data_IF_549358463204
#
_entry.id   IF_549358463204
#
_cell.length_a   1.000
_cell.length_b   1.000
_cell.length_c   1.000
_cell.angle_alpha   90.00
_cell.angle_beta   90.00
_cell.angle_gamma   90.00
#
_symmetry.space_group_name_H-M   'P 1'
#
loop_
_entity.id
_entity.type
_entity.pdbx_description
1 polymer ?
#
# COMPACT_ATOMS: atom_id res chain seq x y z
N UNK A 1 -0.06 13.38 57.12
CA UNK A 1 0.65 13.08 55.90
C UNK A 1 1.20 11.67 55.33
N UNK A 2 0.28 10.60 54.71
CA UNK A 2 0.50 9.38 54.53
C UNK A 2 0.78 9.23 53.19
N UNK A 3 1.93 8.93 52.51
CA UNK A 3 2.38 8.85 50.89
C UNK A 3 1.95 8.17 50.61
N UNK A 4 1.13 7.79 49.57
CA UNK A 4 0.59 6.49 48.75
C UNK A 4 1.75 6.39 48.17
N UNK A 5 2.17 5.02 47.99
CA UNK A 5 3.27 4.43 47.25
C UNK A 5 2.89 4.32 46.15
N UNK A 6 3.42 5.04 44.77
CA UNK A 6 2.53 4.70 43.73
C UNK A 6 3.30 4.06 42.91
N UNK A 7 1.89 2.41 42.94
CA UNK A 7 2.12 1.53 42.30
C UNK A 7 2.78 1.67 40.71
N UNK A 8 4.25 1.43 40.37
CA UNK A 8 4.79 1.01 39.31
C UNK A 8 4.00 0.01 38.30
N UNK A 9 3.50 0.33 37.92
CA UNK A 9 2.67 -0.66 37.15
C UNK A 9 3.83 -1.73 36.43
N UNK A 10 4.27 -3.22 36.78
CA UNK A 10 5.29 -3.45 35.82
C UNK A 10 4.82 -3.26 34.65
N UNK A 11 5.76 -3.25 33.46
CA UNK A 11 5.62 -3.24 32.66
C UNK A 11 6.17 -4.38 32.02
N UNK A 12 5.01 -4.76 30.79
CA UNK A 12 5.08 -6.52 30.89
C UNK A 12 6.80 -6.34 29.37
N UNK A 13 7.56 -7.18 29.36
CA UNK A 13 8.97 -6.53 28.56
C UNK A 13 8.25 -7.31 27.14
N UNK A 14 7.86 -7.96 27.50
CA UNK A 14 7.56 -8.33 25.74
C UNK A 14 5.23 -8.19 25.23
N UNK A 15 5.11 -7.61 24.90
CA UNK A 15 3.79 -7.47 24.58
C UNK A 15 3.28 -7.34 23.29
N UNK A 16 2.64 -8.26 22.50
CA UNK A 16 1.99 -8.75 21.23
C UNK A 16 0.51 -8.34 21.66
N UNK A 17 0.43 -7.51 20.49
CA UNK A 17 -1.90 -7.43 19.96
C UNK A 17 -2.16 -7.97 19.02
N UNK A 18 -2.97 -9.22 19.46
CA UNK A 18 -3.55 -10.18 18.04
C UNK A 18 -4.83 -9.77 17.75
N UNK A 19 -5.65 -8.82 18.62
CA UNK A 19 -6.87 -8.66 18.56
C UNK A 19 -7.48 -8.11 17.01
N UNK A 20 -6.78 -7.60 15.87
CA UNK A 20 -7.01 -6.93 14.72
C UNK A 20 -7.04 -7.87 13.82
N UNK A 21 -7.85 -8.12 12.61
CA UNK A 21 -8.12 -9.63 12.25
C UNK A 21 -7.27 -8.49 11.15
N UNK A 22 -6.27 -8.09 10.62
CA UNK A 22 -5.80 -7.44 9.59
C UNK A 22 -3.84 -7.80 9.95
N UNK A 23 -3.54 -7.55 10.99
CA UNK A 23 -1.84 -7.89 11.18
C UNK A 23 -2.10 -8.37 12.89
N UNK A 24 -0.81 -8.50 13.10
CA UNK A 24 -0.53 -8.75 14.31
C UNK A 24 0.81 -7.63 15.10
N UNK A 25 0.89 -6.96 16.05
CA UNK A 25 1.76 -6.51 16.68
C UNK A 25 2.41 -7.15 17.35
N UNK A 26 3.87 -6.63 17.85
CA UNK A 26 4.76 -6.86 18.84
C UNK A 26 5.78 -5.81 19.37
N UNK A 27 5.94 -6.00 20.58
CA UNK A 27 6.57 -4.59 20.91
C UNK A 27 7.52 -5.46 22.34
N UNK A 28 9.30 -5.36 21.90
CA UNK A 28 9.85 -5.47 22.82
C UNK A 28 10.62 -4.13 23.89
N UNK A 29 9.49 -4.11 24.93
CA UNK A 29 10.06 -2.81 25.65
C UNK A 29 11.48 -3.17 26.59
N UNK A 30 12.39 -2.86 25.66
CA UNK A 30 13.72 -2.59 26.13
C UNK A 30 14.98 -3.41 25.43
N UNK A 31 16.10 -3.01 26.17
CA UNK A 31 17.57 -3.38 24.84
C UNK A 31 17.29 -4.28 24.86
N UNK A 32 17.33 -4.91 23.28
CA UNK A 32 16.93 -6.02 22.70
C UNK A 32 18.23 -6.15 21.54
N UNK A 33 19.07 -7.89 21.55
CA UNK A 33 19.82 -7.94 20.72
C UNK A 33 18.85 -8.67 19.48
N UNK A 34 19.12 -8.45 17.79
CA UNK A 34 18.35 -8.86 16.81
C UNK A 34 19.71 -10.23 16.58
N UNK A 35 19.35 -11.43 16.34
CA UNK A 35 20.26 -12.11 15.77
C UNK A 35 19.59 -12.48 14.25
N UNK A 36 20.10 -12.35 13.15
CA UNK A 36 19.62 -12.40 12.16
C UNK A 36 19.69 -14.00 11.42
N UNK A 37 20.75 -14.56 11.86
CA UNK A 37 21.19 -16.17 11.36
C UNK A 37 19.74 -16.75 12.21
N UNK A 38 19.36 -16.62 13.43
CA UNK A 38 18.11 -17.49 13.57
C UNK A 38 17.02 -16.26 13.84
N UNK A 39 16.42 -15.30 13.53
CA UNK A 39 15.81 -14.73 12.96
C UNK A 39 14.63 -14.13 14.16
N UNK A 40 15.66 -14.03 15.55
CA UNK A 40 15.68 -14.10 16.94
C UNK A 40 15.68 -12.60 17.59
N UNK A 41 15.04 -11.92 18.35
CA UNK A 41 14.97 -11.05 19.03
C UNK A 41 15.25 -11.35 20.62
N UNK A 42 15.60 -10.91 21.36
CA UNK A 42 16.25 -11.33 22.44
C UNK A 42 16.21 -9.93 23.34
N UNK A 43 15.57 -10.04 24.56
CA UNK A 43 15.46 -8.50 25.50
C UNK A 43 16.99 -9.49 26.52
N UNK A 44 17.84 -8.40 26.57
CA UNK A 44 19.02 -8.28 27.08
C UNK A 44 18.79 -8.29 28.72
N UNK A 45 17.88 -7.58 29.67
CA UNK A 45 17.16 -7.02 30.44
C UNK A 45 16.90 -8.69 31.37
N UNK A 46 17.13 -9.26 32.25
CA UNK A 46 16.89 -10.40 33.07
C UNK A 46 15.76 -10.40 33.44
N UNK A 47 14.49 -11.05 33.15
CA UNK A 47 13.26 -11.31 33.99
C UNK A 47 13.04 -12.26 34.63
N UNK A 48 11.99 -12.75 35.40
CA UNK A 48 11.64 -13.47 36.42
C UNK A 48 11.27 -15.33 35.54
N UNK A 49 10.47 -14.85 34.23
CA UNK A 49 10.35 -16.04 33.34
C UNK A 49 10.47 -15.73 32.31
N UNK A 50 10.73 -16.86 31.64
CA UNK A 50 10.63 -16.86 30.07
C UNK A 50 9.68 -16.65 29.64
N UNK A 51 9.77 -15.77 28.63
CA UNK A 51 8.32 -15.15 27.52
C UNK A 51 9.03 -15.84 25.99
N UNK A 52 8.48 -16.49 25.56
CA UNK A 52 8.42 -16.68 24.27
C UNK A 52 7.48 -16.50 23.27
N UNK A 53 7.75 -15.92 22.41
CA UNK A 53 6.74 -15.08 20.80
C UNK A 53 6.70 -15.78 19.37
N UNK A 54 6.18 -15.25 18.84
CA UNK A 54 6.12 -15.36 17.63
C UNK A 54 5.14 -14.61 16.75
N UNK A 55 6.24 -14.47 15.96
CA UNK A 55 5.04 -13.36 14.93
C UNK A 55 5.74 -13.92 13.21
N UNK A 56 4.53 -13.62 12.81
CA UNK A 56 4.68 -13.27 10.99
C UNK A 56 4.81 -11.80 10.74
N UNK A 57 5.39 -10.68 10.43
CA UNK A 57 4.87 -9.26 10.42
C UNK A 57 4.65 -8.66 9.52
N UNK A 58 3.39 -9.29 8.54
CA UNK A 58 2.93 -8.87 7.58
C UNK A 58 1.39 -8.59 7.41
N UNK A 59 0.85 -7.78 6.50
CA UNK A 59 0.06 -6.98 6.76
C UNK A 59 -1.71 -7.99 6.17
N UNK A 60 -2.00 -9.24 6.63
CA UNK A 60 -2.82 -9.89 5.95
C UNK A 60 -3.05 -11.38 6.79
N UNK A 61 -3.00 -11.05 7.58
CA UNK A 61 -3.11 -12.08 9.01
C UNK A 61 -4.31 -13.08 8.59
N UNK A 62 -5.34 -12.65 7.75
CA UNK A 62 -6.07 -13.53 7.83
C UNK A 62 -6.31 -14.71 6.50
N UNK A 63 -5.26 -14.53 6.04
CA UNK A 63 -4.74 -15.15 4.49
C UNK A 63 -4.29 -15.74 4.63
N UNK A 64 -4.28 -17.31 4.99
CA UNK A 64 -3.18 -18.48 5.78
C UNK A 64 -2.45 -18.91 4.35
N UNK A 65 -2.71 -18.71 3.39
CA UNK A 65 -1.88 -19.06 2.05
C UNK A 65 -0.87 -18.56 2.07
N UNK A 66 -0.97 -17.03 2.19
CA UNK A 66 0.04 -16.02 1.89
C UNK A 66 0.84 -15.86 3.33
N UNK A 67 0.50 -15.98 4.37
CA UNK A 67 0.99 -16.00 5.89
C UNK A 67 1.52 -17.48 5.92
N UNK A 68 1.44 -18.39 5.30
CA UNK A 68 2.66 -19.29 5.19
C UNK A 68 3.64 -19.08 4.36
N UNK A 69 3.74 -18.43 3.35
CA UNK A 69 5.11 -17.96 2.97
C UNK A 69 5.93 -16.77 3.36
N UNK A 70 5.24 -16.50 4.74
CA UNK A 70 6.10 -15.04 5.85
C UNK A 70 6.80 -15.60 6.53
N UNK A 71 8.22 -15.84 6.74
CA UNK A 71 9.00 -15.90 7.51
C UNK A 71 8.59 -15.32 9.09
N UNK A 72 8.79 -16.76 9.96
CA UNK A 72 8.02 -16.49 11.50
C UNK A 72 9.35 -16.20 12.14
N UNK A 73 9.19 -14.80 13.45
CA UNK A 73 10.61 -14.45 13.79
C UNK A 73 10.20 -14.63 15.41
N UNK A 74 11.35 -14.94 16.02
CA UNK A 74 11.05 -15.46 17.50
C UNK A 74 11.54 -13.94 18.32
N UNK A 75 10.66 -13.95 19.10
CA UNK A 75 11.04 -12.63 20.71
C UNK A 75 10.91 -13.72 21.66
N UNK A 76 11.93 -13.48 22.39
CA UNK A 76 12.39 -13.94 23.73
C UNK A 76 13.01 -12.66 25.17
N UNK A 77 12.62 -13.28 25.84
CA UNK A 77 13.22 -12.61 26.83
C UNK A 77 14.14 -13.77 28.07
N UNK A 78 15.49 -13.26 28.31
CA UNK A 78 16.21 -14.02 29.11
C UNK A 78 16.44 -13.79 30.93
N UNK A 79 16.39 -15.21 31.18
CA UNK A 79 16.33 -14.93 33.02
C UNK A 79 17.47 -14.88 33.59
N UNK A 80 18.14 -14.66 34.76
CA UNK A 80 19.10 -14.44 35.79
C UNK A 80 20.17 -15.21 35.68
N UNK A 81 19.45 -16.75 35.36
CA UNK A 81 20.25 -18.16 35.72
C UNK A 81 20.58 -18.52 34.12
N UNK A 82 20.44 -17.64 32.89
CA UNK A 82 21.13 -17.91 31.88
C UNK A 82 22.13 -17.17 31.22
N UNK A 83 22.35 -16.26 32.01
CA UNK A 83 23.46 -14.89 31.70
C UNK A 83 25.09 -15.45 32.20
N UNK A 84 25.11 -16.35 32.08
CA UNK A 84 26.36 -17.56 32.43
C UNK A 84 27.20 -17.70 31.28
N UNK A 85 26.56 -17.90 30.23
CA UNK A 85 26.87 -18.61 28.73
C UNK A 85 26.56 -17.24 27.59
N UNK A 86 27.59 -16.85 27.06
CA UNK A 86 27.56 -16.16 26.04
C UNK A 86 26.61 -14.70 25.99
N UNK A 87 26.78 -13.63 26.89
CA UNK A 87 26.77 -12.20 26.35
C UNK A 87 27.39 -11.92 24.96
N UNK A 88 26.39 -12.41 24.03
CA UNK A 88 26.92 -11.97 22.01
C UNK A 88 27.12 -10.47 22.25
N UNK A 89 27.96 -10.44 21.60
CA UNK A 89 28.88 -9.01 22.05
C UNK A 89 27.72 -8.57 20.52
N UNK A 90 27.21 -7.23 20.70
CA UNK A 90 26.34 -6.67 19.50
C UNK A 90 27.74 -6.38 18.81
N UNK A 91 27.47 -6.54 17.49
CA UNK A 91 28.51 -6.12 16.00
C UNK A 91 27.94 -4.83 15.77
N UNK A 92 26.50 -4.63 15.61
CA UNK A 92 26.14 -2.79 15.78
C UNK A 92 25.08 -2.24 16.06
N UNK A 93 25.36 -1.47 16.97
CA UNK A 93 24.99 -0.47 18.13
C UNK A 93 23.85 0.63 17.26
N UNK A 94 22.76 0.39 17.70
CA UNK A 94 21.79 1.57 16.95
C UNK A 94 21.03 2.35 18.60
N UNK A 95 20.90 3.68 18.31
CA UNK A 95 20.30 4.86 19.21
C UNK A 95 19.12 4.46 19.34
N UNK A 96 18.72 4.34 17.56
CA UNK A 96 17.00 4.46 17.95
C UNK A 96 16.87 2.94 17.41
N UNK A 97 15.27 3.06 18.09
CA UNK A 97 14.26 2.10 17.96
C UNK A 97 14.47 1.40 16.44
N UNK A 98 14.05 0.29 16.64
CA UNK A 98 14.03 -0.59 15.49
C UNK A 98 12.34 -1.02 14.69
N UNK A 99 11.78 -0.57 13.59
CA UNK A 99 10.43 -1.36 13.04
C UNK A 99 10.79 -2.47 12.00
N UNK A 100 10.32 -3.50 12.74
CA UNK A 100 10.35 -4.64 11.70
C UNK A 100 9.56 -5.45 11.09
N UNK A 101 9.44 -5.54 9.67
CA UNK A 101 8.08 -6.03 8.80
C UNK A 101 8.69 -6.38 7.55
N UNK A 102 7.77 -7.18 6.96
CA UNK A 102 7.87 -8.28 6.01
C UNK A 102 8.00 -7.53 4.73
N UNK A 103 8.26 -7.99 3.66
CA UNK A 103 8.53 -7.55 2.13
C UNK A 103 8.22 -8.83 1.32
N UNK A 104 7.21 -9.30 1.95
CA UNK A 104 6.87 -11.13 1.13
C UNK A 104 5.93 -11.00 0.92
N UNK A 105 5.04 -12.37 0.27
CA UNK A 105 3.32 -12.05 0.46
C UNK A 105 3.20 -11.62 -0.88
N UNK A 106 2.53 -10.91 -1.45
CA UNK A 106 1.82 -9.58 -2.27
C UNK A 106 2.86 -8.78 -2.96
N UNK A 107 3.88 -8.70 -2.48
CA UNK A 107 4.94 -7.94 -2.44
C UNK A 107 5.97 -7.85 -3.97
N UNK A 108 5.13 -6.58 -4.82
CA UNK A 108 5.49 -6.55 -6.23
C UNK A 108 4.32 -6.38 -7.32
N UNK A 109 3.22 -6.75 -6.28
CA UNK A 109 2.13 -5.53 -6.99
C UNK A 109 1.69 -4.80 -6.14
N UNK A 110 1.59 -3.36 -6.91
CA UNK A 110 1.89 -2.10 -6.24
C UNK A 110 0.15 -1.78 -5.42
N UNK A 111 -1.08 -2.40 -5.45
CA UNK A 111 -1.79 -2.34 -4.69
C UNK A 111 -1.24 -2.81 -3.50
N UNK A 112 -0.80 -3.82 -3.12
CA UNK A 112 -0.54 -4.69 -2.45
C UNK A 112 0.76 -4.07 -1.47
N UNK A 113 1.68 -3.63 -2.55
CA UNK A 113 2.97 -2.39 -1.85
C UNK A 113 2.42 -1.66 -0.59
N UNK A 114 1.79 -0.65 -1.53
CA UNK A 114 0.62 0.78 -0.81
C UNK A 114 -0.09 0.13 0.33
N UNK A 115 -1.28 -1.21 0.47
CA UNK A 115 -2.24 -1.44 1.39
C UNK A 115 -1.27 -2.39 2.26
N UNK A 116 -0.56 -3.37 2.31
CA UNK A 116 0.16 -3.81 3.02
C UNK A 116 1.18 -3.34 3.72
N UNK A 117 1.79 -2.84 3.08
CA UNK A 117 3.23 -2.49 3.09
C UNK A 117 3.31 -0.90 3.54
N UNK A 118 3.46 0.10 2.26
CA UNK A 118 3.40 1.83 2.69
C UNK A 118 2.98 2.64 3.53
N UNK A 119 1.91 2.53 3.48
CA UNK A 119 0.52 3.19 4.00
C UNK A 119 0.61 2.69 5.36
N UNK A 120 0.64 1.24 5.56
CA UNK A 120 0.88 0.95 7.15
C UNK A 120 1.83 1.04 8.15
N UNK A 121 3.43 1.32 7.00
CA UNK A 121 4.60 1.94 8.00
C UNK A 121 4.21 3.12 7.94
N UNK A 122 3.77 4.31 6.81
CA UNK A 122 3.40 5.12 7.38
C UNK A 122 2.42 5.88 8.84
N UNK A 123 1.70 4.72 9.06
CA UNK A 123 0.95 4.91 9.80
C UNK A 123 1.32 4.52 11.18
N UNK A 124 2.23 3.66 11.23
CA UNK A 124 3.36 2.59 12.18
C UNK A 124 4.45 3.71 12.41
N UNK A 125 5.04 4.86 11.92
CA UNK A 125 5.86 5.17 12.04
C UNK A 125 5.60 6.27 13.22
N UNK A 126 4.22 6.89 12.46
CA UNK A 126 3.79 8.12 13.47
C UNK A 126 3.65 7.56 15.29
N UNK A 127 3.58 6.47 15.47
CA UNK A 127 3.59 6.30 16.75
C UNK A 127 5.10 6.44 17.56
N UNK A 128 6.28 6.34 16.55
CA UNK A 128 7.22 6.70 17.54
C UNK A 128 7.62 8.28 17.79
N UNK A 129 8.64 8.51 19.01
CA UNK A 129 8.83 9.30 19.29
C UNK A 129 10.15 9.86 18.60
N UNK A 130 10.96 9.48 17.65
CA UNK A 130 11.90 9.20 16.86
C UNK A 130 12.21 8.08 15.51
N UNK A 131 12.40 8.67 14.79
CA UNK A 131 12.63 7.97 13.20
C UNK A 131 13.23 6.56 13.33
N UNK A 132 12.81 5.64 13.73
CA UNK A 132 13.11 4.31 13.65
C UNK A 132 13.95 3.72 12.62
N UNK A 133 15.38 2.30 13.25
CA UNK A 133 15.92 1.87 12.16
C UNK A 133 14.64 1.05 11.68
N UNK A 134 14.51 0.72 10.14
CA UNK A 134 13.77 0.14 9.45
C UNK A 134 14.52 -1.52 9.27
N UNK A 135 13.83 -2.44 9.82
CA UNK A 135 14.46 -3.82 9.83
C UNK A 135 13.37 -4.41 8.41
N UNK A 136 14.00 -5.07 7.39
CA UNK A 136 13.31 -5.83 6.69
C UNK A 136 13.21 -7.24 6.36
N UNK A 137 12.15 -8.37 6.39
CA UNK A 137 12.27 -9.77 6.35
C UNK A 137 11.63 -10.12 4.94
N UNK A 138 11.87 -11.05 4.06
CA UNK A 138 11.73 -11.25 2.63
C UNK A 138 12.31 -9.78 1.99
N UNK A 139 13.34 -9.41 2.41
CA UNK A 139 14.05 -8.26 1.41
C UNK A 139 14.28 -8.24 0.18
N UNK A 140 13.81 -7.71 -0.65
CA UNK A 140 14.13 -7.93 -2.08
C UNK A 140 15.05 -6.36 -2.72
N UNK A 141 16.23 -6.49 -3.17
CA UNK A 141 16.99 -5.05 -3.61
C UNK A 141 15.85 -4.68 -4.73
N UNK A 142 15.35 -4.73 -5.41
CA UNK A 142 14.31 -4.02 -6.52
C UNK A 142 13.13 -3.10 -5.95
N UNK A 143 13.17 -3.92 -4.40
CA UNK A 143 11.81 -3.11 -3.55
C UNK A 143 12.82 -2.14 -2.85
N UNK A 144 13.57 -2.19 -2.28
CA UNK A 144 14.28 -1.09 -1.50
C UNK A 144 14.93 -0.05 -2.72
N UNK A 145 14.99 -0.36 -3.69
CA UNK A 145 15.26 0.72 -4.89
C UNK A 145 13.69 1.24 -5.33
N UNK A 146 12.89 0.49 -5.57
CA UNK A 146 11.54 1.32 -5.97
C UNK A 146 11.13 2.42 -4.78
N UNK A 147 10.89 2.34 -3.63
CA UNK A 147 10.96 2.86 -2.82
C UNK A 147 11.84 3.50 -1.91
N UNK A 148 12.89 3.90 -2.13
CA UNK A 148 14.30 4.57 -1.66
C UNK A 148 13.97 5.78 -1.07
N UNK A 149 13.09 6.71 -2.03
CA UNK A 149 12.67 8.07 -1.71
C UNK A 149 11.68 8.22 -0.69
N UNK A 150 10.75 7.04 -0.33
CA UNK A 150 9.64 7.21 0.77
C UNK A 150 10.59 6.53 2.10
N UNK A 151 11.30 4.98 1.82
CA UNK A 151 11.95 4.64 3.27
C UNK A 151 12.97 5.77 3.82
N UNK A 152 13.69 6.35 3.15
CA UNK A 152 14.76 7.51 3.28
C UNK A 152 13.93 8.98 4.36
N UNK A 153 12.70 9.01 3.57
CA UNK A 153 11.86 9.95 4.33
C UNK A 153 11.23 9.45 5.86
N UNK A 154 11.14 8.27 6.05
CA UNK A 154 10.64 7.37 7.35
C UNK A 154 11.79 7.42 8.15
N UNK A 155 12.88 6.87 7.65
CA UNK A 155 13.85 7.13 8.65
C UNK A 155 15.30 7.31 7.58
N UNK A 156 16.49 7.95 8.58
CA UNK A 156 17.99 8.46 8.52
C UNK A 156 18.76 7.36 8.25
N UNK A 157 18.37 6.27 8.99
CA UNK A 157 18.78 5.23 9.12
C UNK A 157 18.97 4.27 7.99
N UNK A 158 20.55 4.05 7.36
CA UNK A 158 20.10 2.57 6.92
C UNK A 158 19.52 1.28 7.09
N UNK A 159 18.38 0.88 6.11
CA UNK A 159 17.91 -0.25 6.10
C UNK A 159 18.41 -1.43 6.40
N UNK A 160 18.14 -1.70 7.04
CA UNK A 160 18.39 -3.68 7.82
C UNK A 160 17.96 -4.37 7.34
N UNK A 161 18.47 -5.06 6.40
CA UNK A 161 18.03 -6.39 5.55
C UNK A 161 18.40 -7.72 6.22
N UNK A 162 17.11 -8.31 7.11
CA UNK A 162 17.90 -9.21 7.97
C UNK A 162 17.61 -10.47 7.38
N UNK A 163 17.17 -11.01 6.26
CA UNK A 163 17.73 -11.99 5.06
C UNK A 163 19.38 -11.90 4.68
N UNK A 164 19.68 -11.51 4.80
CA UNK A 164 21.12 -11.05 4.20
C UNK A 164 22.24 -10.91 4.99
N UNK A 165 22.02 -10.09 6.75
CA UNK A 165 22.59 -9.67 7.15
C UNK A 165 23.39 -11.18 8.09
N UNK A 166 24.43 -11.06 8.59
CA UNK A 166 25.37 -11.61 9.13
C UNK A 166 25.94 -10.72 10.57
N UNK A 167 25.69 -9.84 10.83
CA UNK A 167 25.97 -8.82 12.14
C UNK A 167 24.70 -9.31 12.99
N UNK A 168 25.10 -8.91 14.36
CA UNK A 168 23.96 -8.86 15.17
C UNK A 168 23.58 -7.26 16.08
N UNK A 169 22.79 -6.73 16.09
CA UNK A 169 21.92 -5.81 15.82
C UNK A 169 21.83 -5.36 17.13
N UNK A 170 22.00 -4.31 17.97
CA UNK A 170 21.36 -4.08 19.78
C UNK A 170 20.35 -2.74 19.22
N UNK A 171 19.18 -2.93 20.11
CA UNK A 171 18.43 -1.50 19.41
C UNK A 171 17.70 -1.63 21.38
N UNK A 172 17.58 0.19 21.38
CA UNK A 172 17.12 0.43 22.63
C UNK A 172 15.33 -0.20 22.78
N UNK A 173 14.77 -0.27 22.11
CA UNK A 173 13.65 -1.55 21.59
C UNK A 173 13.15 -1.72 20.11
N UNK A 174 12.51 -2.50 20.23
CA UNK A 174 11.68 -3.20 19.27
C UNK A 174 10.61 -3.34 18.83
N UNK A 175 10.32 -2.88 17.79
CA UNK A 175 8.44 -3.11 17.03
C UNK A 175 8.43 -3.83 15.99
N UNK A 176 7.72 -4.92 16.10
CA UNK A 176 7.30 -5.85 14.90
C UNK A 176 5.94 -5.96 14.87
N UNK A 177 6.32 -6.03 13.11
CA UNK A 177 4.77 -6.04 12.48
C UNK A 177 4.02 -4.47 12.29
N UNK A 178 3.19 -4.39 11.05
CA UNK A 178 2.60 -2.79 10.65
C UNK A 178 1.45 -2.72 10.84
N UNK A 179 0.53 -1.61 11.48
CA UNK A 179 -0.86 -0.99 11.88
C UNK A 179 -1.10 -0.25 10.31
N UNK A 180 -2.58 -0.90 10.03
CA UNK A 180 -3.35 -0.79 9.26
C UNK A 180 -4.60 -0.54 9.48
N UNK A 181 -4.76 0.80 8.67
CA UNK A 181 -6.56 1.24 8.67
C UNK A 181 -7.08 0.27 8.03
N UNK A 182 -7.31 0.44 6.81
CA UNK A 182 -7.96 -0.52 5.72
C UNK A 182 -7.64 -0.31 4.35
N UNK A 183 -8.00 -0.42 3.28
CA UNK A 183 -7.58 -0.85 1.77
C UNK A 183 -6.68 0.59 1.85
N UNK A 184 -5.68 1.03 1.38
CA UNK A 184 -5.24 2.60 0.50
C UNK A 184 -6.07 3.48 1.78
N UNK A 185 -6.57 3.35 3.16
CA UNK A 185 -6.87 4.15 3.65
C UNK A 185 -6.39 4.53 5.47
N UNK A 186 -6.24 5.93 5.59
CA UNK A 186 -6.00 6.22 7.13
C UNK A 186 -7.30 6.85 7.77
N UNK A 187 -7.47 6.14 9.06
CA UNK A 187 -8.41 6.53 9.53
C UNK A 187 -7.95 7.80 10.73
N UNK A 188 -8.78 8.74 10.71
CA UNK A 188 -7.87 10.36 11.65
C UNK A 188 -7.96 9.72 12.92
N UNK A 189 -9.33 9.28 12.96
CA UNK A 189 -10.12 9.08 14.93
C UNK A 189 -8.98 8.10 15.40
N UNK A 190 -7.71 7.54 15.16
CA UNK A 190 -7.16 6.80 15.82
C UNK A 190 -5.49 6.41 15.19
N UNK A 191 -5.58 7.76 14.40
CA UNK A 191 -3.97 8.56 14.64
C UNK A 191 -3.50 9.27 15.42
N UNK A 192 -2.24 9.09 15.91
CA UNK A 192 -1.91 9.95 16.85
C UNK A 192 -1.88 11.23 16.80
N UNK A 193 -2.05 12.27 15.69
CA UNK A 193 -1.95 13.12 15.33
C UNK A 193 -3.15 13.78 14.32
N UNK A 194 -4.22 12.73 14.19
CA UNK A 194 -5.32 12.67 13.32
C UNK A 194 -4.70 13.01 11.58
N UNK A 195 -3.76 12.65 11.29
CA UNK A 195 -3.59 12.51 10.13
C UNK A 195 -3.98 11.89 8.95
N UNK A 196 -4.47 12.34 7.96
CA UNK A 196 -5.29 11.84 6.96
C UNK A 196 -4.71 10.85 5.81
N UNK A 197 -5.45 10.65 4.72
CA UNK A 197 -5.15 10.37 3.29
C UNK A 197 -4.08 11.30 2.64
N UNK A 198 -4.90 12.90 2.76
CA UNK A 198 -3.99 13.71 2.08
C UNK A 198 -2.83 14.32 2.95
N UNK A 199 -2.37 13.93 4.32
CA UNK A 199 -1.22 14.29 4.73
C UNK A 199 -0.25 12.84 4.48
N UNK A 200 -0.62 11.63 4.10
CA UNK A 200 0.21 10.98 3.20
C UNK A 200 0.62 11.47 1.60
N UNK A 201 -0.84 11.52 1.31
CA UNK A 201 -0.19 12.55 -0.24
C UNK A 201 0.74 13.58 -0.34
N UNK A 202 0.93 14.48 1.33
CA UNK A 202 2.11 15.27 1.02
C UNK A 202 2.98 15.00 1.47
N UNK A 203 3.07 13.86 2.35
CA UNK A 203 4.15 13.29 2.40
C UNK A 203 5.17 12.32 0.94
N UNK A 204 4.06 11.79 0.44
CA UNK A 204 4.60 11.50 -1.25
C UNK A 204 4.85 12.56 -2.01
N UNK A 205 3.91 13.77 -1.80
CA UNK A 205 5.21 15.10 -2.61
C UNK A 205 6.24 15.41 -2.51
N UNK A 206 6.66 15.36 -0.70
CA UNK A 206 7.84 15.68 -0.08
C UNK A 206 9.13 14.54 -1.06
N UNK A 207 8.51 13.47 -0.97
CA UNK A 207 9.17 11.82 -1.10
C UNK A 207 9.56 12.28 -2.83
N UNK A 208 9.01 12.86 -3.55
CA UNK A 208 9.26 12.35 -4.85
C UNK A 208 8.93 14.03 -6.08
N UNK A 209 9.23 15.24 -5.16
CA UNK A 209 9.29 16.18 -5.70
C UNK A 209 10.33 16.77 -5.88
N UNK A 210 10.96 16.93 -6.56
CA UNK A 210 12.74 17.56 -6.87
C UNK A 210 11.87 19.05 -7.08
N UNK A 211 13.55 19.70 -5.96
CA UNK A 211 13.56 21.36 -6.34
C UNK A 211 13.32 22.03 -7.60
N UNK A 212 13.38 21.08 -8.78
CA UNK A 212 12.94 21.43 -9.87
C UNK A 212 12.10 21.93 -10.81
N UNK A 213 10.78 21.40 -9.68
CA UNK A 213 9.30 21.61 -10.24
C UNK A 213 8.94 23.08 -9.83
N UNK A 214 9.25 24.13 -9.98
CA UNK A 214 9.33 25.65 -10.14
C UNK A 214 8.40 25.68 -10.71
N UNK A 215 8.12 25.72 -11.77
CA UNK A 215 7.58 26.03 -12.74
C UNK A 215 7.14 25.30 -14.39
N UNK A 216 6.02 24.71 -13.72
CA UNK A 216 5.53 23.97 -14.90
C UNK A 216 4.89 24.79 -15.63
N UNK A 217 5.45 24.75 -16.97
CA UNK A 217 4.29 25.38 -18.10
C UNK A 217 2.73 25.31 -18.04
N UNK A 218 2.12 26.56 -18.08
CA UNK A 218 0.48 26.42 -17.75
C UNK A 218 0.31 25.54 -18.85
N UNK A 219 -0.44 24.48 -18.41
CA UNK A 219 -0.75 23.58 -20.07
C UNK A 219 -2.46 24.67 -19.87
N UNK A 220 -2.44 24.31 -21.28
CA UNK A 220 -3.68 25.00 -21.97
C UNK A 220 -4.50 24.29 -22.21
N UNK A 221 -4.04 22.92 -21.98
CA UNK A 221 -5.63 21.69 -22.05
C UNK A 221 -5.57 20.65 -20.82
N UNK A 222 -6.77 20.43 -20.43
CA UNK A 222 -6.28 19.27 -19.39
C UNK A 222 -5.57 18.13 -19.92
N UNK A 223 -4.84 17.22 -19.25
CA UNK A 223 -3.98 15.97 -19.31
C UNK A 223 -5.03 14.99 -18.77
N UNK A 224 -5.20 14.17 -19.57
CA UNK A 224 -5.12 12.57 -19.68
C UNK A 224 -4.48 11.55 -19.11
N UNK A 225 -4.08 11.35 -18.34
CA UNK A 225 -3.47 9.75 -18.97
C UNK A 225 -4.38 8.59 -18.78
N UNK A 226 -4.35 7.72 -19.58
CA UNK A 226 -4.84 6.64 -19.53
C UNK A 226 -3.78 5.22 -19.70
N UNK A 227 -3.98 5.01 -17.97
CA UNK A 227 -3.42 3.98 -17.65
C UNK A 227 -3.87 2.70 -18.04
N UNK A 228 -2.69 1.95 -19.13
CA UNK A 228 -2.54 1.09 -19.82
C UNK A 228 -2.18 -0.48 -19.22
N UNK A 229 -2.61 -1.61 -19.42
CA UNK A 229 -3.05 -2.59 -18.86
C UNK A 229 -2.23 -3.81 -19.93
N UNK A 230 -1.26 -4.55 -19.77
CA UNK A 230 -1.15 -5.89 -20.96
C UNK A 230 -1.78 -6.82 -19.63
N UNK A 231 -1.89 -8.46 -20.18
CA UNK A 231 -2.43 -9.38 -19.76
C UNK A 231 -3.60 -9.01 -19.97
N UNK A 232 -4.35 -9.60 -18.71
CA UNK A 232 -6.09 -9.72 -18.50
C UNK A 232 -6.16 -8.20 -17.99
N UNK A 233 -7.78 -7.76 -18.39
CA UNK A 233 -8.38 -6.71 -18.56
C UNK A 233 -7.92 -5.71 -19.33
N UNK A 234 -7.59 -5.92 -20.40
CA UNK A 234 -7.26 -4.88 -21.30
C UNK A 234 -8.37 -4.75 -21.95
N UNK A 235 -7.98 -2.91 -22.18
CA UNK A 235 -8.86 -2.66 -23.43
C UNK A 235 -8.57 -2.49 -24.87
N UNK A 236 -9.50 -3.39 -25.59
CA UNK A 236 -9.31 -3.55 -26.50
C UNK A 236 -9.48 -2.92 -27.96
N UNK A 237 -10.36 -1.69 -27.86
CA UNK A 237 -10.30 -0.74 -28.68
C UNK A 237 -9.75 0.52 -28.04
N UNK A 238 -8.40 0.63 -27.03
CA UNK A 238 -7.92 1.46 -26.07
C UNK A 238 -7.67 3.16 -27.60
N UNK A 239 -6.90 2.92 -28.76
CA UNK A 239 -6.95 3.32 -30.27
C UNK A 239 -7.65 4.58 -30.39
N UNK A 240 -9.11 4.23 -30.10
CA UNK A 240 -10.21 4.83 -30.59
C UNK A 240 -10.76 5.24 -29.34
N UNK A 241 -10.75 5.15 -27.97
CA UNK A 241 -10.51 5.74 -26.92
C UNK A 241 -9.65 6.56 -26.87
N UNK A 242 -8.39 6.67 -27.28
CA UNK A 242 -7.61 7.46 -27.24
C UNK A 242 -7.65 8.96 -28.04
N UNK A 243 -8.07 8.34 -29.55
CA UNK A 243 -8.86 9.22 -30.63
C UNK A 243 -9.99 10.25 -29.93
N UNK A 244 -10.92 9.20 -29.15
CA UNK A 244 -12.27 10.08 -28.68
C UNK A 244 -11.47 11.50 -27.65
N UNK A 245 -10.74 10.65 -26.48
CA UNK A 245 -10.65 11.91 -25.66
C UNK A 245 -9.68 13.11 -26.52
N UNK A 246 -9.00 12.64 -27.48
CA UNK A 246 -8.05 13.72 -28.18
C UNK A 246 -9.06 14.54 -28.75
N UNK A 247 -10.44 14.15 -28.80
CA UNK A 247 -11.41 15.32 -29.96
C UNK A 247 -11.79 16.31 -29.06
N UNK A 248 -12.12 15.60 -27.70
CA UNK A 248 -13.10 15.90 -26.55
C UNK A 248 -12.07 17.30 -25.93
N UNK A 249 -10.89 17.15 -26.22
CA UNK A 249 -10.01 18.21 -26.16
C UNK A 249 -8.49 18.00 -25.10
N UNK A 250 -8.61 16.50 -24.56
CA UNK A 250 -7.41 16.28 -23.83
C UNK A 250 -6.45 16.18 -24.26
N UNK A 251 -4.77 16.76 -23.85
CA UNK A 251 -3.85 16.25 -23.79
C UNK A 251 -3.71 14.90 -22.84
N UNK A 252 -3.61 13.59 -24.16
CA UNK A 252 -3.74 12.35 -23.60
C UNK A 252 -2.21 12.27 -23.53
N UNK A 253 -1.51 11.07 -22.21
CA UNK A 253 -0.58 10.80 -22.21
C UNK A 253 -0.70 8.86 -21.67
N UNK A 254 -0.18 8.11 -22.06
CA UNK A 254 0.08 6.85 -21.91
C UNK A 254 0.87 6.42 -20.71
N UNK A 255 -0.08 5.76 -19.82
CA UNK A 255 0.97 5.54 -19.17
C UNK A 255 0.86 3.86 -18.60
N UNK A 256 2.08 2.87 -18.87
CA UNK A 256 2.04 1.76 -18.64
C UNK A 256 3.10 1.04 -17.87
N UNK A 257 2.20 1.20 -16.26
CA UNK A 257 2.61 0.53 -14.92
C UNK A 257 3.65 -0.94 -14.95
N UNK A 258 4.44 -1.17 -14.10
CA UNK A 258 5.40 -2.43 -14.53
C UNK A 258 5.91 -2.58 -13.17
N UNK A 259 6.49 -3.68 -12.69
CA UNK A 259 7.32 -4.27 -11.65
C UNK A 259 8.73 -3.45 -11.51
N UNK A 260 9.14 -2.62 -12.82
CA UNK A 260 10.44 -1.64 -12.59
C UNK A 260 9.99 -0.41 -13.07
N UNK A 261 8.53 0.32 -12.71
CA UNK A 261 8.51 1.58 -12.90
C UNK A 261 8.62 2.66 -11.95
N UNK A 262 9.52 3.24 -12.51
CA UNK A 262 10.21 4.74 -11.46
C UNK A 262 8.95 5.31 -10.82
N UNK A 263 8.83 5.32 -9.88
CA UNK A 263 7.97 5.92 -8.78
C UNK A 263 8.32 7.56 -9.00
N UNK A 264 9.40 8.04 -9.17
CA UNK A 264 9.22 9.43 -9.02
C UNK A 264 8.68 9.90 -10.42
N UNK A 265 9.08 9.41 -11.47
CA UNK A 265 8.25 9.75 -13.21
C UNK A 265 6.80 9.82 -13.36
N UNK A 266 6.50 8.35 -12.58
CA UNK A 266 5.24 7.87 -12.01
C UNK A 266 4.70 9.36 -11.47
N UNK A 267 5.00 9.42 -10.39
CA UNK A 267 4.40 10.98 -9.45
C UNK A 267 4.79 12.28 -10.42
N UNK A 268 5.61 12.63 -11.48
CA UNK A 268 5.65 13.96 -12.33
C UNK A 268 4.42 13.44 -13.13
N UNK A 269 4.72 12.97 -13.53
CA UNK A 269 3.41 12.24 -14.57
C UNK A 269 2.05 12.56 -14.43
N UNK A 270 1.02 11.76 -12.87
CA UNK A 270 0.12 11.82 -12.60
C UNK A 270 -0.19 13.32 -11.67
N UNK A 271 1.00 13.55 -11.33
CA UNK A 271 0.64 14.64 -10.28
C UNK A 271 0.51 16.78 -11.57
N UNK A 272 1.27 16.16 -12.16
CA UNK A 272 0.73 16.98 -13.32
C UNK A 272 -0.31 16.91 -14.26
N UNK A 273 -0.60 15.89 -14.06
CA UNK A 273 -2.08 15.71 -14.74
C UNK A 273 -3.37 16.09 -14.08
N UNK A 274 -4.79 16.02 -14.96
CA UNK A 274 -5.84 16.67 -14.77
C UNK A 274 -7.38 15.68 -14.78
N UNK A 275 -6.69 14.75 -15.42
CA UNK A 275 -7.60 13.69 -15.35
C UNK A 275 -6.74 11.80 -15.46
N UNK A 276 -7.18 11.12 -14.95
CA UNK A 276 -6.52 9.63 -14.92
C UNK A 276 -7.73 8.46 -15.37
N UNK A 277 -7.72 7.92 -16.19
CA UNK A 277 -8.89 7.06 -16.72
C UNK A 277 -7.73 5.27 -17.08
N UNK A 278 -8.59 4.19 -16.36
CA UNK A 278 -7.96 3.00 -16.39
C UNK A 278 -9.15 1.86 -16.39
N UNK A 279 -8.58 0.96 -16.64
CA UNK A 279 -9.37 -0.09 -15.89
C UNK A 279 -9.05 -1.04 -14.87
N UNK A 280 -9.88 -1.43 -13.68
CA UNK A 280 -9.85 -1.84 -12.64
C UNK A 280 -8.40 -2.96 -12.82
N UNK A 281 -7.29 -2.66 -11.32
CA UNK A 281 -6.31 -3.14 -11.22
C UNK A 281 -5.06 -2.77 -10.63
N UNK A 282 -4.39 -3.10 -10.46
CA UNK A 282 -3.35 -2.92 -9.16
C UNK A 282 -2.25 -1.17 -9.72
N UNK A 283 -2.25 -1.28 -10.90
CA UNK A 283 -1.67 -0.03 -11.47
C UNK A 283 -2.59 1.20 -11.34
N UNK A 284 -3.84 1.33 -11.17
CA UNK A 284 -4.69 2.14 -10.63
C UNK A 284 -4.03 2.81 -9.26
N UNK A 285 -3.69 2.27 -8.28
CA UNK A 285 -3.10 2.78 -7.09
C UNK A 285 -2.14 4.28 -7.14
N UNK A 286 -1.95 4.39 -8.62
CA UNK A 286 -0.93 5.25 -9.00
C UNK A 286 -1.79 6.76 -8.45
N UNK A 287 -3.44 6.24 -8.56
CA UNK A 287 -4.04 7.60 -8.18
C UNK A 287 -3.90 8.63 -7.41
N UNK A 288 -3.04 7.91 -6.12
CA UNK A 288 -2.64 8.60 -5.01
C UNK A 288 -0.75 9.05 -5.07
N UNK A 289 -0.93 9.64 -6.80
CA UNK A 289 0.05 10.77 -6.86
C UNK A 289 -0.59 11.81 -7.59
N UNK A 290 -2.13 11.91 -7.81
CA UNK A 290 -2.77 12.82 -8.21
C UNK A 290 -2.71 13.90 -7.21
N UNK A 291 -3.26 15.24 -8.06
CA UNK A 291 -3.71 16.27 -7.05
C UNK A 291 -5.21 16.00 -6.40
N UNK A 292 -5.65 16.15 -5.48
CA UNK A 292 -7.28 16.77 -4.87
C UNK A 292 -7.45 17.00 -5.87
N UNK A 293 -8.94 17.44 -6.42
CA UNK A 293 -9.63 18.06 -7.18
C UNK A 293 -9.39 17.44 -8.68
N UNK A 294 -8.81 16.51 -8.89
CA UNK A 294 -8.48 15.69 -10.19
C UNK A 294 -9.43 14.96 -10.54
N UNK A 295 -9.63 14.74 -12.07
CA UNK A 295 -10.72 13.68 -12.12
C UNK A 295 -10.32 11.99 -11.96
N UNK A 296 -10.41 11.33 -11.39
CA UNK A 296 -10.19 9.22 -11.78
C UNK A 296 -11.34 8.55 -12.21
N UNK A 297 -11.28 7.91 -13.32
CA UNK A 297 -12.38 7.67 -13.92
C UNK A 297 -11.75 5.85 -14.14
N UNK A 298 -12.38 5.32 -13.34
CA UNK A 298 -12.07 3.56 -12.72
C UNK A 298 -13.05 3.06 -14.03
N UNK A 299 -12.58 2.29 -15.15
CA UNK A 299 -13.69 1.29 -15.69
C UNK A 299 -13.53 -0.36 -15.15
N UNK A 300 -14.86 -0.45 -14.59
CA UNK A 300 -15.51 -1.80 -13.75
C UNK A 300 -15.69 -2.57 -14.59
N UNK A 301 -15.04 -3.52 -14.51
CA UNK A 301 -15.39 -4.93 -15.40
C UNK A 301 -16.31 -5.37 -14.49
N UNK A 302 -17.60 -6.67 -15.32
CA UNK A 302 -18.78 -7.16 -15.49
C UNK A 302 -17.68 -7.61 -13.60
N UNK A 303 -19.17 -7.81 -12.58
CA UNK A 303 -18.28 -8.83 -11.74
C UNK A 303 -17.36 -8.00 -10.69
N UNK A 304 -17.41 -6.57 -10.97
CA UNK A 304 -15.86 -6.43 -11.01
C UNK A 304 -16.46 -5.17 -9.44
N UNK A 305 -17.94 -4.38 -8.92
CA UNK A 305 -17.93 -3.54 -8.41
C UNK A 305 -18.10 -3.16 -6.82
N UNK A 306 -18.17 -4.33 -6.08
CA UNK A 306 -17.87 -4.34 -5.17
C UNK A 306 -16.40 -3.92 -4.42
N UNK A 307 -15.52 -4.60 -5.50
CA UNK A 307 -13.90 -5.03 -5.43
C UNK A 307 -13.03 -3.66 -5.38
N UNK A 308 -14.05 -2.56 -6.98
CA UNK A 308 -13.68 -1.90 -7.50
C UNK A 308 -13.92 -0.32 -6.51
N UNK A 309 -15.21 -0.37 -5.55
CA UNK A 309 -15.45 0.63 -4.89
C UNK A 309 -14.06 0.46 -3.34
N UNK A 310 -13.97 -0.86 -3.18
CA UNK A 310 -13.55 -0.87 -1.85
C UNK A 310 -12.43 -0.72 -2.22
N UNK A 311 -11.50 -1.09 -3.12
CA UNK A 311 -9.94 -0.24 -3.05
C UNK A 311 -9.63 0.34 -4.15
N UNK A 312 -10.71 1.21 -4.62
CA UNK A 312 -10.39 2.46 -5.28
C UNK A 312 -11.23 3.71 -5.28
N UNK A 313 -12.10 2.94 -4.95
CA UNK A 313 -13.72 3.74 -5.37
C UNK A 313 -13.91 4.85 -3.76
N UNK A 314 -13.88 4.07 -3.16
CA UNK A 314 -13.92 4.92 -1.25
C UNK A 314 -12.38 5.69 -1.27
N UNK A 315 -11.28 4.68 -1.45
CA UNK A 315 -10.27 5.65 -1.52
C UNK A 315 -9.83 7.17 -1.91
N UNK A 316 -9.89 6.99 -3.17
CA UNK A 316 -10.05 7.96 -4.15
C UNK A 316 -10.50 9.52 -3.71
N UNK A 317 -11.89 8.76 -3.24
CA UNK A 317 -12.97 10.17 -2.71
C UNK A 317 -12.14 10.64 -1.42
N UNK A 318 -11.81 9.86 -1.03
CA UNK A 318 -11.22 10.49 0.62
C UNK A 318 -10.33 11.35 0.55
N UNK A 319 -9.05 10.92 -0.68
CA UNK A 319 -7.88 11.65 -0.89
C UNK A 319 -8.87 13.50 -2.25
N UNK A 320 -9.79 13.24 -2.02
CA UNK A 320 -10.38 14.44 -2.69
C UNK A 320 -10.40 14.29 -4.30
N UNK A 321 -10.32 13.21 -4.74
CA UNK A 321 -10.55 12.97 -6.60
C UNK A 321 -11.93 13.13 -6.65
N UNK A 322 -11.92 13.85 -7.60
CA UNK A 322 -13.66 13.30 -8.67
C UNK A 322 -13.44 11.95 -9.00
N UNK A 323 -14.23 11.04 -8.02
CA UNK A 323 -13.92 9.47 -8.62
C UNK A 323 -15.30 9.28 -9.54
N UNK A 324 -14.88 8.46 -10.54
CA UNK A 324 -16.31 8.15 -11.81
C UNK A 324 -15.86 6.85 -12.08
N UNK A 325 -16.96 5.74 -11.51
CA UNK A 325 -16.97 4.40 -12.29
C UNK A 325 -17.81 4.14 -13.43
N UNK A 326 -17.22 3.84 -14.65
CA UNK A 326 -17.51 3.52 -15.43
C UNK A 326 -17.75 1.87 -15.43
N UNK A 327 -18.65 1.36 -15.11
CA UNK A 327 -19.44 -0.18 -15.17
C UNK A 327 -19.90 -0.67 -16.48
N UNK A 328 -19.00 -1.28 -17.10
CA UNK A 328 -19.48 -1.65 -18.35
C UNK A 328 -20.45 -2.96 -18.31
N UNK A 329 -21.14 -2.39 -19.75
CA UNK A 329 -22.17 -3.15 -20.06
C UNK A 329 -21.76 -4.84 -20.37
N UNK A 330 -22.90 -5.94 -20.49
CA UNK A 330 -22.07 -7.04 -20.69
C UNK A 330 -21.69 -7.20 -22.06
N UNK A 331 -22.40 -6.12 -22.79
CA UNK A 331 -21.61 -6.15 -24.76
C UNK A 331 -20.18 -6.20 -24.68
N UNK A 332 -20.18 -5.25 -23.77
CA UNK A 332 -18.41 -4.95 -23.50
C UNK A 332 -17.20 -5.50 -22.89
N UNK A 333 -17.71 -7.03 -22.98
CA UNK A 333 -16.78 -7.73 -22.12
C UNK A 333 -16.62 -9.19 -23.21
N UNK A 334 -15.47 -9.36 -23.07
CA UNK A 334 -15.03 -10.35 -23.87
C UNK A 334 -15.70 -11.97 -23.04
N UNK A 335 -16.38 -11.74 -21.88
CA UNK A 335 -17.01 -12.96 -21.72
C UNK A 335 -18.09 -13.71 -22.16
N UNK A 336 -18.85 -12.74 -23.12
CA UNK A 336 -19.52 -12.77 -24.11
C UNK A 336 -19.66 -13.76 -25.09
N UNK A 337 -18.09 -13.86 -25.51
CA UNK A 337 -17.45 -14.92 -26.37
C UNK A 337 -17.22 -16.46 -25.71
N UNK A 338 -17.21 -16.55 -24.53
CA UNK A 338 -16.67 -17.55 -23.77
C UNK A 338 -18.09 -18.58 -22.93
N UNK A 339 -18.73 -17.70 -22.48
CA UNK A 339 -20.16 -17.65 -22.28
C UNK A 339 -21.58 -17.62 -22.49
N UNK A 340 -22.57 -18.82 -22.63
CA UNK A 340 -23.83 -19.05 -23.16
C UNK A 340 -24.58 -17.57 -22.57
N UNK A 341 -25.13 -16.96 -23.63
CA UNK A 341 -25.91 -15.91 -23.05
C UNK A 341 -26.78 -15.81 -21.84
N UNK A 342 -27.28 -16.81 -21.47
CA UNK A 342 -28.15 -17.49 -20.50
C UNK A 342 -27.62 -17.59 -19.46
N UNK A 343 -26.01 -17.42 -19.53
CA UNK A 343 -24.99 -18.37 -18.91
C UNK A 343 -25.46 -16.92 -17.24
N UNK A 344 -25.14 -17.28 -16.08
CA UNK A 344 -25.18 -16.87 -15.02
C UNK A 344 -23.73 -15.77 -14.72
N UNK A 345 -23.15 -16.20 -15.32
CA UNK A 345 -21.30 -15.07 -15.48
C UNK A 345 -21.98 -13.79 -15.74
N UNK A 346 -22.50 -13.93 -16.77
CA UNK A 346 -23.42 -12.74 -17.40
C UNK A 346 -24.38 -12.03 -16.80
N UNK A 347 -25.75 -13.01 -16.70
CA UNK A 347 -26.73 -12.65 -16.58
C UNK A 347 -26.95 -12.24 -14.75
N UNK A 348 -25.73 -12.87 -13.65
CA UNK A 348 -26.10 -12.57 -12.40
C UNK A 348 -24.79 -12.61 -11.86
N UNK A 349 -23.28 -11.34 -12.19
CA UNK A 349 -22.62 -11.75 -11.36
C UNK A 349 -22.44 -12.02 -10.14
N UNK A 350 -23.51 -11.11 -9.29
CA UNK A 350 -23.48 -11.54 -7.63
C UNK A 350 -23.76 -12.58 -7.29
N UNK A 351 -24.74 -13.52 -8.18
CA UNK A 351 -24.65 -15.09 -7.76
C UNK A 351 -22.74 -15.69 -8.11
N UNK A 352 -22.73 -15.47 -8.65
CA UNK A 352 -20.93 -16.00 -8.80
C UNK A 352 -20.28 -15.41 -7.40
N UNK A 353 -20.50 -14.09 -7.34
CA UNK A 353 -19.75 -13.69 -6.47
C UNK A 353 -19.91 -14.41 -4.91
N UNK A 354 -21.00 -14.74 -4.87
CA UNK A 354 -21.53 -15.92 -3.32
C UNK A 354 -20.95 -17.23 -3.37
N UNK A 355 -19.80 -17.52 -5.02
CA UNK A 355 -19.30 -19.10 -4.84
C UNK A 355 -17.96 -18.58 -3.74
N UNK A 356 -17.70 -17.27 -3.63
CA UNK A 356 -16.07 -16.93 -3.14
C UNK A 356 -15.26 -16.28 -4.01
N UNK A 357 -14.11 -15.82 -3.34
CA UNK A 357 -12.98 -14.36 -4.13
C UNK A 357 -12.59 -15.74 -5.29
N UNK A 358 -12.11 -16.55 -5.29
CA UNK A 358 -11.42 -17.30 -5.98
C UNK A 358 -12.01 -17.54 -7.43
N UNK A 359 -13.32 -17.46 -7.46
CA UNK A 359 -14.00 -17.82 -8.26
C UNK A 359 -14.54 -16.72 -9.50
N UNK A 360 -14.60 -15.73 -8.32
CA UNK A 360 -14.48 -13.74 -8.86
C UNK A 360 -14.10 -13.40 -9.33
N UNK A 361 -12.46 -13.39 -8.96
CA UNK A 361 -10.83 -13.63 -9.54
C UNK A 361 -10.64 -14.08 -10.47
N UNK A 362 -10.73 -15.47 -10.94
CA UNK A 362 -10.42 -16.26 -11.90
C UNK A 362 -11.07 -15.58 -13.39
N UNK A 363 -12.87 -15.68 -12.84
CA UNK A 363 -13.63 -15.32 -13.98
C UNK A 363 -13.10 -13.63 -14.19
N UNK A 364 -13.69 -12.75 -13.38
CA UNK A 364 -13.88 -11.23 -13.83
C UNK A 364 -12.57 -10.62 -14.04
N UNK A 365 -12.19 -10.85 -13.03
CA UNK A 365 -9.82 -10.06 -12.95
C UNK A 365 -9.35 -10.93 -13.89
N UNK A 366 -9.17 -11.99 -14.09
CA UNK A 366 -7.87 -12.41 -15.10
C UNK A 366 -8.59 -13.07 -16.20
N UNK A 367 -9.97 -13.49 -16.49
CA UNK A 367 -10.48 -13.88 -18.08
C UNK A 367 -11.19 -12.98 -18.74
N UNK A 368 -11.72 -11.75 -18.29
CA UNK A 368 -12.17 -10.76 -19.20
C UNK A 368 -11.09 -9.66 -19.18
N UNK A 369 -11.26 -9.31 -20.68
CA UNK A 369 -11.14 -8.09 -21.56
C UNK A 369 -12.34 -6.92 -22.27
N UNK A 370 -12.07 -5.85 -22.12
CA UNK A 370 -13.44 -4.89 -22.68
C UNK A 370 -12.61 -3.97 -23.47
N UNK A 371 -14.33 -4.20 -24.63
CA UNK A 371 -14.13 -3.39 -25.70
C UNK A 371 -15.26 -2.18 -25.01
N UNK A 372 -14.94 -1.22 -24.97
CA UNK A 372 -15.38 0.37 -24.39
C UNK A 372 -16.35 0.78 -25.37
N UNK A 373 -17.89 1.00 -25.32
CA UNK A 373 -18.40 1.48 -25.80
C UNK A 373 -18.36 3.42 -26.05
N UNK A 374 -17.70 3.46 -27.23
CA UNK A 374 -17.24 4.64 -27.21
C UNK A 374 -18.49 6.03 -27.19
N UNK A 375 -19.68 5.56 -27.35
CA UNK A 375 -20.90 6.39 -27.16
C UNK A 375 -21.28 6.89 -25.75
N UNK A 376 -21.46 5.40 -25.35
CA UNK A 376 -21.52 5.72 -23.25
C UNK A 376 -19.91 6.61 -23.28
N UNK A 377 -18.76 6.09 -23.45
CA UNK A 377 -17.81 7.00 -22.80
C UNK A 377 -17.63 8.42 -23.01
N UNK A 378 -17.97 8.72 -24.44
CA UNK A 378 -18.08 10.21 -24.65
C UNK A 378 -18.82 11.16 -23.20
N UNK A 379 -20.02 10.42 -23.06
CA UNK A 379 -20.36 11.25 -21.76
C UNK A 379 -19.54 11.42 -20.21
N UNK A 380 -19.03 10.52 -20.45
CA UNK A 380 -18.07 10.35 -19.06
C UNK A 380 -17.12 11.20 -19.56
N UNK A 381 -16.63 11.32 -20.36
CA UNK A 381 -15.08 11.94 -21.00
C UNK A 381 -15.44 13.62 -20.98
N UNK A 382 -15.95 13.83 -21.39
CA UNK A 382 -16.82 15.20 -21.71
C UNK A 382 -17.24 16.01 -20.16
N UNK A 383 -17.93 15.01 -19.41
CA UNK A 383 -18.09 15.63 -17.77
C UNK A 383 -16.53 15.89 -17.15
N UNK A 384 -16.05 14.62 -17.07
CA UNK A 384 -14.84 14.67 -16.90
C UNK A 384 -13.55 15.79 -17.58
N UNK A 385 -14.11 16.36 -19.08
CA UNK A 385 -12.96 17.56 -19.49
C UNK A 385 -13.78 18.36 -18.19
N UNK A 386 -15.03 18.96 -18.07
CA UNK A 386 -15.23 19.79 -17.62
C UNK A 386 -14.74 20.19 -16.06
N UNK A 387 -14.48 19.25 -15.68
CA UNK A 387 -14.30 18.86 -14.34
C UNK A 387 -12.75 19.20 -13.75
N UNK A 388 -11.87 18.52 -15.04
CA UNK A 388 -10.57 18.74 -15.32
C UNK A 388 -10.35 20.37 -15.64
N UNK A 389 -11.21 20.81 -17.05
CA UNK A 389 -11.21 22.52 -17.00
C UNK A 389 -11.29 22.98 -15.82
N UNK A 390 -12.21 23.31 -14.82
CA UNK A 390 -12.72 23.95 -13.56
C UNK A 390 -11.32 23.38 -12.63
N UNK A 391 -10.78 22.56 -12.60
CA UNK A 391 -9.77 22.20 -11.95
C UNK A 391 -8.30 23.57 -12.18
N UNK A 392 -8.16 23.35 -13.58
CA UNK A 392 -7.71 24.43 -14.20
C UNK A 392 -7.73 25.80 -13.83
N UNK A 393 -8.74 25.94 -13.62
CA UNK A 393 -8.95 27.36 -13.70
C UNK A 393 -9.16 28.03 -12.39
N UNK A 394 -9.37 26.90 -11.74
CA UNK A 394 -9.28 27.34 -9.59
C UNK A 394 -7.40 26.87 -9.38
N UNK A 395 -6.45 26.68 -9.96
CA UNK A 395 -5.18 26.15 -9.45
C UNK A 395 -4.11 26.24 -10.88
N UNK A 396 -4.34 27.00 -11.26
CA UNK A 396 -3.53 27.23 -12.57
C UNK A 396 -2.76 28.94 -12.84
#
# INVERSE_FOLDING_TARGET
MTGKSRKTSSIQPVYCDRAHYRFDTCILQGPTIMDPASKTFTILEPVVFVIVEKIRPYGRKWETDIMSTIPELTLRTTTTTTTTTTTKQCDVRHEAPALVFSTGGYTGNLFHDFTDSIIPLFITSRTFASQPVLVLSRCHNWWLTKYNHILGMLSPHPVVNLDNDTYTHCFPSVTLGLTSHDDLRINPDIMPRNETILDFRAFLDRAYSTRKSLSQPKCLRPRLVLVRRRGSRAILNERDLIKLAKRLGFEVKIFEPSKTTDLSQAYQLLNASHAMLGIHGAGLTHFLFMRPGSVFIQVVPLGGDSVSESCFGGPARHLGLKYVAYKIETNESSLIEKYDKNDIVLRDPRAVQRKGWTYTKNIYLESQDVSIDLQRMSSYLEHAYLEAKRFMEENG
#
